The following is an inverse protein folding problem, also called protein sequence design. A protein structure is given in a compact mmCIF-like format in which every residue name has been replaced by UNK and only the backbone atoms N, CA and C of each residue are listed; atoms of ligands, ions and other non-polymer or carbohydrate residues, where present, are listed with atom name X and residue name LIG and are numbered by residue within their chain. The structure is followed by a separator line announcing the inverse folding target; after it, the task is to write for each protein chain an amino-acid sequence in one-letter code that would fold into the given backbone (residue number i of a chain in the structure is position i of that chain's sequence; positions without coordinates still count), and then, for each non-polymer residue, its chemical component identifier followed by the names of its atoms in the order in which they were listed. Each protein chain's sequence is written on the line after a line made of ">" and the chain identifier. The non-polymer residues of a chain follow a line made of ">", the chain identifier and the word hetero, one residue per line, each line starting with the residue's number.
data_IF_402381692620
#
_entry.id   IF_402381692620
#
_cell.length_a   1.000
_cell.length_b   1.000
_cell.length_c   1.000
_cell.angle_alpha   90.00
_cell.angle_beta   90.00
_cell.angle_gamma   90.00
#
_symmetry.space_group_name_H-M   'P 1'
#
loop_
_entity.id
_entity.type
_entity.pdbx_description
1 polymer ?
#
# COMPACT_ATOMS: atom_id res chain seq x y z
N UNK A 1 -27.69 -7.47 60.24
CA UNK A 1 -26.21 -6.89 59.83
C UNK A 1 -26.70 -7.55 58.16
N UNK A 2 -26.88 -8.32 57.19
CA UNK A 2 -26.19 -9.47 56.75
C UNK A 2 -25.95 -8.73 55.22
N UNK A 3 -26.61 -7.50 54.77
CA UNK A 3 -27.08 -7.06 53.14
C UNK A 3 -25.77 -6.02 52.60
N UNK A 4 -24.68 -5.87 53.59
CA UNK A 4 -23.31 -5.10 53.18
C UNK A 4 -22.56 -6.15 52.76
N UNK A 5 -22.17 -7.61 52.68
CA UNK A 5 -21.01 -7.90 52.83
C UNK A 5 -20.73 -8.80 51.87
N UNK A 6 -22.17 -8.79 51.38
CA UNK A 6 -22.21 -9.87 49.94
C UNK A 6 -22.48 -8.45 48.53
N UNK A 7 -22.30 -7.30 48.32
CA UNK A 7 -22.11 -6.43 47.51
C UNK A 7 -20.52 -5.90 47.33
N UNK A 8 -19.74 -6.10 48.67
CA UNK A 8 -18.50 -5.33 48.82
C UNK A 8 -17.58 -7.07 48.38
N UNK A 9 -17.92 -8.07 48.17
CA UNK A 9 -17.41 -9.04 47.05
C UNK A 9 -17.93 -9.10 45.85
N UNK A 10 -18.67 -8.87 45.76
CA UNK A 10 -18.90 -8.21 44.22
C UNK A 10 -18.19 -7.65 43.41
N UNK A 11 -18.47 -6.29 44.30
CA UNK A 11 -17.69 -5.12 43.80
C UNK A 11 -15.98 -5.28 44.18
N UNK A 12 -16.20 -6.49 44.78
CA UNK A 12 -14.13 -6.79 44.21
C UNK A 12 -13.73 -7.47 43.21
N UNK A 13 -14.77 -8.53 43.11
CA UNK A 13 -14.28 -9.28 42.09
C UNK A 13 -14.92 -8.62 40.63
N UNK A 14 -15.95 -7.41 40.32
CA UNK A 14 -16.28 -6.35 39.46
C UNK A 14 -14.76 -5.78 39.25
N UNK A 15 -13.77 -5.52 40.14
CA UNK A 15 -12.64 -4.63 39.89
C UNK A 15 -11.58 -5.62 39.74
N UNK A 16 -11.22 -6.36 40.17
CA UNK A 16 -10.52 -7.52 39.26
C UNK A 16 -10.52 -7.57 38.15
N UNK A 17 -11.79 -7.93 37.87
CA UNK A 17 -12.51 -8.06 36.44
C UNK A 17 -11.94 -6.98 35.52
N UNK A 18 -12.62 -5.98 35.61
CA UNK A 18 -11.57 -4.80 34.98
C UNK A 18 -10.34 -4.39 34.90
N UNK A 19 -9.62 -4.75 36.17
CA UNK A 19 -8.35 -4.79 36.26
C UNK A 19 -7.61 -5.46 34.73
N UNK A 20 -8.13 -7.12 34.84
CA UNK A 20 -8.07 -7.90 33.79
C UNK A 20 -7.59 -7.39 32.66
N UNK A 21 -9.34 -6.74 32.32
CA UNK A 21 -9.14 -6.44 30.82
C UNK A 21 -8.53 -5.10 30.28
N UNK A 22 -8.33 -4.27 31.66
CA UNK A 22 -7.35 -3.15 31.41
C UNK A 22 -6.12 -3.90 30.70
N UNK A 23 -5.36 -4.56 31.41
CA UNK A 23 -4.38 -5.18 31.22
C UNK A 23 -3.90 -6.06 29.55
N UNK A 24 -5.58 -7.01 29.41
CA UNK A 24 -5.57 -7.61 27.92
C UNK A 24 -5.69 -6.14 27.01
N UNK A 25 -6.23 -5.11 27.01
CA UNK A 25 -6.34 -4.08 26.16
C UNK A 25 -4.98 -3.22 26.21
N UNK A 26 -4.46 -3.06 27.24
CA UNK A 26 -3.08 -2.40 26.72
C UNK A 26 -1.74 -3.57 26.29
N UNK A 27 -2.19 -4.86 26.17
CA UNK A 27 -1.22 -5.81 25.47
C UNK A 27 -1.77 -5.89 24.35
N UNK A 28 -3.15 -5.92 24.07
CA UNK A 28 -3.93 -5.61 22.35
C UNK A 28 -3.34 -4.66 21.70
N UNK A 29 -3.05 -3.02 22.66
CA UNK A 29 -2.88 -1.43 21.74
C UNK A 29 -1.45 -1.84 21.70
N UNK A 30 -0.30 -2.29 22.33
CA UNK A 30 0.44 -2.44 22.63
C UNK A 30 1.39 -3.15 21.15
N UNK A 31 0.64 -4.48 21.01
CA UNK A 31 0.42 -5.19 19.83
C UNK A 31 0.24 -4.73 18.22
N UNK A 32 -1.08 -3.87 18.64
CA UNK A 32 -1.41 -3.22 17.64
C UNK A 32 -0.33 -1.96 17.11
N UNK A 33 0.04 -1.62 18.20
CA UNK A 33 0.96 -0.27 17.98
C UNK A 33 2.80 -0.67 17.09
N UNK A 34 3.00 -2.24 17.46
CA UNK A 34 4.16 -3.18 16.84
C UNK A 34 3.45 -3.33 15.80
N UNK A 35 2.35 -3.77 14.93
CA UNK A 35 2.31 -3.93 13.65
C UNK A 35 2.07 -2.65 12.64
N UNK A 36 1.45 -1.47 13.49
CA UNK A 36 1.53 -0.22 12.77
C UNK A 36 3.17 0.37 12.67
N UNK A 37 4.10 0.04 13.87
CA UNK A 37 5.36 0.57 13.72
C UNK A 37 6.20 -0.75 12.64
N UNK A 38 6.03 -1.85 12.53
CA UNK A 38 6.25 -3.05 12.02
C UNK A 38 6.29 -2.22 10.06
N UNK A 39 4.22 -2.14 10.02
CA UNK A 39 4.46 -1.58 8.26
C UNK A 39 4.82 -0.07 8.01
N UNK A 40 5.17 0.72 8.97
CA UNK A 40 6.18 1.79 8.72
C UNK A 40 7.55 1.56 8.43
N UNK A 41 8.40 0.69 8.71
CA UNK A 41 9.52 -0.61 8.56
C UNK A 41 9.44 -0.44 7.42
N UNK A 42 8.24 -1.56 6.99
CA UNK A 42 8.36 -1.78 5.86
C UNK A 42 8.59 -1.06 4.26
N UNK A 43 7.30 -0.16 4.63
CA UNK A 43 7.38 1.04 4.02
C UNK A 43 8.85 2.16 3.74
N UNK A 44 9.29 2.03 4.88
CA UNK A 44 10.48 2.63 4.65
C UNK A 44 11.66 2.14 4.14
N UNK A 45 11.75 0.64 4.26
CA UNK A 45 12.72 0.19 3.38
C UNK A 45 12.00 0.10 1.83
N UNK A 46 10.76 -0.14 1.32
CA UNK A 46 10.16 -0.45 0.12
C UNK A 46 10.43 0.61 -0.61
N UNK A 47 10.58 2.40 0.50
CA UNK A 47 10.99 3.27 -0.66
C UNK A 47 12.50 3.72 -0.84
N UNK A 48 13.29 3.26 0.21
CA UNK A 48 14.57 3.07 -0.16
C UNK A 48 15.52 1.87 -1.29
N UNK A 49 14.44 1.11 -1.62
CA UNK A 49 14.91 -0.07 -2.43
C UNK A 49 14.21 0.60 -3.85
N UNK A 50 13.03 0.75 -4.01
CA UNK A 50 12.47 1.37 -5.41
C UNK A 50 12.86 2.41 -6.54
N UNK A 51 14.15 3.07 -6.23
CA UNK A 51 14.81 3.50 -7.15
C UNK A 51 15.79 2.65 -7.90
N UNK A 52 15.77 1.52 -6.62
CA UNK A 52 16.81 0.03 -7.72
C UNK A 52 16.24 -0.66 -8.88
N UNK A 53 14.72 -0.15 -9.09
CA UNK A 53 14.32 -0.98 -10.34
C UNK A 53 14.66 -0.18 -11.45
N UNK A 54 15.38 1.09 -11.82
CA UNK A 54 16.03 1.39 -12.63
C UNK A 54 17.12 1.07 -12.89
N UNK A 55 18.26 0.32 -11.88
CA UNK A 55 18.83 -0.33 -12.41
C UNK A 55 19.08 -1.79 -12.38
N UNK A 56 17.65 -2.25 -12.58
CA UNK A 56 17.32 -3.42 -12.98
C UNK A 56 17.09 -4.85 -12.10
N UNK A 57 16.82 -4.18 -11.04
CA UNK A 57 16.21 -5.10 -9.93
C UNK A 57 14.75 -5.14 -9.59
N UNK A 58 14.07 -6.52 -9.87
CA UNK A 58 13.15 -6.61 -9.36
C UNK A 58 12.59 -6.64 -7.98
N UNK A 59 11.83 -5.71 -7.36
CA UNK A 59 11.30 -6.07 -5.71
C UNK A 59 9.88 -6.46 -5.64
N UNK A 60 10.13 -8.11 -4.87
CA UNK A 60 8.72 -8.59 -4.53
C UNK A 60 8.28 -8.43 -2.72
N UNK A 61 7.55 -7.46 -2.49
CA UNK A 61 7.51 -7.20 -1.35
C UNK A 61 6.10 -8.04 -0.44
N UNK A 62 6.51 -8.63 0.50
CA UNK A 62 5.69 -9.49 1.36
C UNK A 62 5.21 -10.73 1.08
N UNK A 63 6.38 -11.97 0.45
CA UNK A 63 6.05 -13.15 0.11
C UNK A 63 5.81 -13.83 0.92
N UNK A 64 4.84 -14.84 0.97
CA UNK A 64 4.81 -15.97 1.64
C UNK A 64 5.60 -17.37 1.70
N UNK A 65 6.09 -17.81 2.82
CA UNK A 65 6.78 -19.17 3.35
C UNK A 65 6.09 -20.00 2.97
N UNK A 66 6.26 -21.69 2.53
CA UNK A 66 5.75 -22.83 2.40
C UNK A 66 4.92 -23.03 3.47
N UNK A 67 6.39 -23.11 4.41
CA UNK A 67 5.88 -23.68 5.77
C UNK A 67 5.49 -22.76 7.18
N UNK A 68 5.01 -21.42 6.42
CA UNK A 68 4.11 -20.34 7.56
C UNK A 68 5.33 -19.27 7.65
N UNK A 69 4.99 -17.70 7.47
CA UNK A 69 5.80 -16.69 7.57
C UNK A 69 6.19 -15.99 6.60
N UNK A 70 6.72 -14.61 6.37
CA UNK A 70 6.48 -13.96 5.50
C UNK A 70 8.10 -13.73 5.29
N UNK A 71 8.37 -13.09 3.92
CA UNK A 71 9.52 -12.73 3.50
C UNK A 71 9.13 -11.06 3.12
N UNK A 72 9.46 -10.18 4.20
CA UNK A 72 9.05 -8.28 4.46
C UNK A 72 9.18 -7.96 2.65
N UNK A 73 10.76 -7.97 2.10
CA UNK A 73 11.28 -8.19 0.79
C UNK A 73 12.46 -8.55 0.04
N UNK A 74 11.94 -9.39 -1.06
CA UNK A 74 12.69 -10.21 -2.08
C UNK A 74 13.14 -9.39 -3.55
N UNK A 75 14.33 -9.33 -3.62
CA UNK A 75 14.58 -8.43 -4.49
C UNK A 75 15.81 -9.49 -5.63
N UNK A 76 15.90 -9.34 -6.73
CA UNK A 76 16.00 -9.98 -7.78
C UNK A 76 16.44 -8.79 -8.80
N UNK A 77 17.84 -8.95 -9.43
CA UNK A 77 18.69 -8.04 -10.52
C UNK A 77 19.60 -9.00 -10.80
N UNK A 78 20.42 -8.21 -11.29
CA UNK A 78 22.15 -8.32 -11.84
C UNK A 78 22.64 -9.27 -10.73
N UNK A 79 23.25 -8.88 -9.43
CA UNK A 79 23.77 -9.15 -8.19
C UNK A 79 23.56 -10.59 -7.89
N UNK A 80 22.09 -11.04 -8.12
CA UNK A 80 21.25 -12.33 -7.73
C UNK A 80 19.93 -12.07 -7.33
N UNK A 81 19.80 -12.75 -6.10
CA UNK A 81 18.82 -12.18 -5.02
C UNK A 81 19.11 -12.08 -3.64
N UNK A 82 18.65 -11.27 -2.71
CA UNK A 82 18.86 -10.28 -1.76
C UNK A 82 17.36 -10.66 -0.60
N UNK A 83 17.49 -11.04 0.29
CA UNK A 83 16.03 -10.88 1.22
C UNK A 83 16.33 -9.93 2.10
N UNK A 84 15.24 -9.45 2.03
CA UNK A 84 15.68 -8.26 3.19
C UNK A 84 14.38 -8.33 4.29
N UNK A 85 14.67 -7.96 5.25
CA UNK A 85 14.24 -8.49 6.79
C UNK A 85 13.78 -6.67 7.26
N UNK A 86 12.86 -6.17 7.68
CA UNK A 86 12.65 -4.63 8.08
C UNK A 86 12.68 -4.62 9.93
N UNK A 87 13.33 -4.02 10.06
CA UNK A 87 13.62 -4.02 11.73
C UNK A 87 13.87 -2.45 12.21
N UNK A 88 12.41 -2.16 12.29
CA UNK A 88 12.52 -0.94 13.49
C UNK A 88 12.71 -0.65 15.38
N UNK A 89 13.97 -1.22 15.44
CA UNK A 89 14.49 -1.42 17.06
C UNK A 89 15.09 0.36 17.34
N UNK A 90 14.49 0.26 18.20
CA UNK A 90 14.48 1.79 18.91
C UNK A 90 15.78 1.80 20.06
N UNK A 91 16.37 0.62 20.33
CA UNK A 91 17.07 0.41 21.51
C UNK A 91 18.68 0.21 20.62
N UNK A 92 19.50 0.36 21.30
CA UNK A 92 21.35 0.33 21.28
C UNK A 92 21.54 -1.11 20.16
N UNK A 93 22.21 -1.15 18.84
CA UNK A 93 21.91 -2.48 18.12
C UNK A 93 23.59 -2.80 18.45
N UNK A 94 23.94 -3.54 19.12
CA UNK A 94 25.10 -4.55 19.23
C UNK A 94 25.06 -6.01 18.81
N UNK A 95 26.12 -5.90 18.23
CA UNK A 95 26.16 -7.52 17.27
C UNK A 95 27.38 -7.82 17.49
N UNK A 96 28.15 -8.44 18.74
CA UNK A 96 29.78 -9.34 18.80
C UNK A 96 29.07 -10.67 18.72
N UNK A 97 29.52 -11.66 19.90
CA UNK A 97 28.88 -12.73 19.93
C UNK A 97 27.31 -12.94 19.53
N UNK A 98 26.40 -11.80 19.89
CA UNK A 98 25.33 -12.38 20.10
C UNK A 98 24.48 -10.96 19.85
N UNK A 99 23.48 -11.35 19.24
CA UNK A 99 22.81 -9.60 18.35
C UNK A 99 22.08 -9.38 20.08
N UNK A 100 22.57 -8.14 20.10
CA UNK A 100 21.17 -7.60 21.06
C UNK A 100 20.60 -6.31 20.99
N UNK A 101 19.21 -5.92 21.16
CA UNK A 101 18.54 -4.45 21.74
C UNK A 101 18.46 -3.76 22.71
N UNK A 102 19.19 -3.22 22.96
CA UNK A 102 18.83 -2.61 24.46
C UNK A 102 19.44 -3.48 25.65
N UNK A 103 20.15 -4.39 25.21
CA UNK A 103 20.43 -5.68 26.04
C UNK A 103 20.07 -6.74 26.18
N UNK A 104 18.57 -7.31 25.20
CA UNK A 104 17.90 -8.51 24.90
C UNK A 104 18.31 -8.41 23.76
N UNK A 105 18.87 -10.19 23.94
CA UNK A 105 19.09 -11.12 22.79
C UNK A 105 17.82 -10.86 21.57
N UNK A 106 18.75 -10.64 20.83
CA UNK A 106 17.24 -10.88 19.47
C UNK A 106 17.86 -11.37 18.18
N UNK A 107 18.75 -12.22 18.32
CA UNK A 107 19.46 -13.06 17.79
C UNK A 107 18.81 -14.21 17.14
N UNK A 108 16.86 -14.59 17.53
CA UNK A 108 16.30 -15.14 16.53
C UNK A 108 15.54 -14.68 14.89
N UNK A 109 15.62 -13.10 15.03
CA UNK A 109 15.71 -12.44 13.82
C UNK A 109 16.83 -12.96 12.97
N UNK A 110 17.94 -13.28 12.80
CA UNK A 110 18.73 -13.77 12.03
C UNK A 110 18.78 -15.17 11.98
N UNK A 111 17.63 -15.94 12.48
CA UNK A 111 17.92 -17.49 12.64
C UNK A 111 16.72 -17.35 11.63
N UNK A 112 15.80 -16.82 11.88
CA UNK A 112 14.85 -16.38 10.75
C UNK A 112 14.76 -15.95 9.41
N UNK A 113 15.60 -14.85 9.22
CA UNK A 113 15.94 -14.58 8.06
C UNK A 113 17.05 -15.49 7.43
N UNK A 114 17.54 -16.22 8.13
CA UNK A 114 18.69 -17.34 7.30
C UNK A 114 17.61 -18.87 7.11
N UNK A 115 16.50 -19.29 7.89
CA UNK A 115 15.73 -20.12 7.47
C UNK A 115 14.82 -19.32 5.86
N UNK A 116 14.47 -18.47 5.93
CA UNK A 116 13.91 -17.29 4.65
C UNK A 116 14.79 -17.51 3.42
N UNK A 117 16.20 -17.36 3.99
CA UNK A 117 16.94 -17.49 2.85
C UNK A 117 17.27 -18.76 2.14
N UNK A 118 17.18 -20.19 3.18
CA UNK A 118 17.37 -21.34 3.00
C UNK A 118 16.21 -21.62 1.93
N UNK A 119 14.96 -21.24 2.21
CA UNK A 119 13.69 -21.53 1.24
C UNK A 119 13.67 -21.10 -0.18
N UNK A 120 14.46 -19.80 -0.11
CA UNK A 120 14.75 -19.19 -1.32
C UNK A 120 15.77 -19.80 -2.46
N UNK A 121 16.80 -20.13 -1.75
CA UNK A 121 17.84 -20.93 -2.31
C UNK A 121 17.46 -22.36 -2.72
N UNK A 122 16.30 -23.02 -1.79
CA UNK A 122 16.46 -24.32 -2.35
C UNK A 122 14.92 -24.07 -3.43
N UNK A 123 14.11 -23.43 -3.41
CA UNK A 123 13.39 -23.40 -4.54
C UNK A 123 14.02 -23.09 -6.07
N UNK A 124 14.92 -22.07 -5.91
CA UNK A 124 15.75 -21.62 -7.13
C UNK A 124 16.68 -22.93 -7.86
N UNK A 125 17.33 -23.60 -6.74
CA UNK A 125 17.90 -24.90 -6.99
C UNK A 125 17.01 -25.96 -7.58
N UNK A 126 15.93 -25.87 -6.55
CA UNK A 126 14.86 -27.29 -7.62
C UNK A 126 14.06 -26.67 -9.23
N UNK A 127 14.33 -25.66 -9.34
CA UNK A 127 13.82 -24.75 -10.85
C UNK A 127 15.12 -24.84 -11.95
N UNK A 128 16.42 -25.28 -11.47
CA UNK A 128 17.67 -25.40 -12.58
C UNK A 128 18.40 -24.15 -12.13
N UNK A 129 18.15 -22.76 -11.64
CA UNK A 129 18.40 -21.56 -11.36
C UNK A 129 19.60 -21.46 -10.12
N UNK A 130 20.76 -21.58 -10.74
CA UNK A 130 21.67 -21.33 -10.20
C UNK A 130 22.13 -20.01 -9.79
N UNK A 131 21.85 -19.27 -8.61
CA UNK A 131 21.90 -17.47 -8.19
C UNK A 131 22.68 -17.92 -6.73
N UNK A 132 23.35 -16.18 -6.69
CA UNK A 132 23.60 -16.15 -5.25
C UNK A 132 22.08 -15.36 -4.90
N UNK A 133 22.29 -16.17 -3.11
CA UNK A 133 21.27 -15.62 -2.33
C UNK A 133 21.83 -15.08 -1.53
N UNK A 134 21.44 -13.78 -1.09
CA UNK A 134 22.14 -13.14 0.41
C UNK A 134 20.71 -13.20 0.93
N UNK A 135 20.67 -12.05 1.67
CA UNK A 135 19.89 -11.84 3.18
C UNK A 135 20.39 -10.59 4.25
N UNK A 136 19.93 -9.17 4.14
CA UNK A 136 19.75 -8.46 5.18
C UNK A 136 18.70 -8.00 6.33
N UNK A 137 18.81 -7.92 7.89
CA UNK A 137 18.47 -7.02 8.57
C UNK A 137 18.62 -6.03 8.14
N UNK A 138 17.54 -4.85 7.92
CA UNK A 138 17.65 -3.87 7.51
C UNK A 138 16.80 -2.71 8.69
N UNK A 139 17.90 -1.90 9.28
CA UNK A 139 17.29 -1.04 10.28
C UNK A 139 16.69 -0.03 9.76
N UNK A 140 15.50 0.09 10.29
CA UNK A 140 14.62 1.70 10.10
C UNK A 140 14.95 2.64 11.15
N UNK A 141 14.71 2.39 12.11
CA UNK A 141 14.78 3.31 13.00
C UNK A 141 15.69 4.41 13.17
N UNK A 142 15.42 5.70 13.35
CA UNK A 142 16.24 7.23 12.88
C UNK A 142 17.77 7.02 13.84
N UNK A 143 18.29 6.36 14.57
CA UNK A 143 18.93 5.57 15.66
C UNK A 143 19.97 5.28 14.60
N UNK A 144 19.66 4.20 13.38
CA UNK A 144 20.46 3.26 13.21
C UNK A 144 20.34 3.00 11.83
N UNK A 145 18.92 4.18 10.89
CA UNK A 145 19.21 4.00 9.80
C UNK A 145 20.39 4.36 8.83
N UNK A 146 21.56 4.63 9.20
CA UNK A 146 22.26 5.11 8.74
C UNK A 146 23.61 4.03 8.85
N UNK A 147 23.85 3.04 9.73
CA UNK A 147 24.55 2.23 10.17
C UNK A 147 24.88 1.48 8.86
N UNK A 148 26.54 1.33 8.67
CA UNK A 148 27.21 1.06 7.96
C UNK A 148 26.87 -0.82 7.37
N UNK A 149 27.19 -1.31 6.38
CA UNK A 149 26.76 -2.57 6.78
C UNK A 149 27.74 -3.74 7.30
N UNK A 150 27.68 -4.60 7.87
CA UNK A 150 28.12 -5.44 8.43
C UNK A 150 27.47 -7.05 8.83
N UNK A 151 28.77 -8.16 8.76
CA UNK A 151 28.68 -8.96 8.24
C UNK A 151 27.83 -10.04 9.79
N UNK A 152 26.65 -10.37 10.02
CA UNK A 152 26.58 -11.44 11.19
C UNK A 152 26.02 -12.58 11.18
N UNK A 153 26.33 -13.51 11.42
CA UNK A 153 25.45 -14.48 11.59
C UNK A 153 25.68 -15.65 10.26
N UNK A 154 26.08 -14.76 9.25
CA UNK A 154 26.06 -15.41 7.72
C UNK A 154 24.80 -14.22 7.08
N UNK A 155 24.33 -13.72 7.83
CA UNK A 155 23.56 -12.12 7.07
C UNK A 155 24.32 -10.98 7.24
N UNK A 156 23.59 -9.81 6.78
CA UNK A 156 24.17 -8.52 6.84
C UNK A 156 23.47 -7.94 8.24
N UNK A 157 23.95 -6.74 8.60
CA UNK A 157 22.87 -6.15 9.39
C UNK A 157 23.41 -4.63 8.84
N UNK A 158 22.12 -3.86 8.47
CA UNK A 158 22.47 -2.42 7.67
C UNK A 158 21.50 -1.14 7.94
N UNK A 159 21.60 -0.27 7.94
CA UNK A 159 20.80 1.04 8.01
C UNK A 159 19.95 0.95 6.31
N UNK A 160 18.91 1.35 6.96
CA UNK A 160 17.65 1.69 6.11
C UNK A 160 18.90 2.60 4.82
N UNK A 161 19.29 3.49 5.03
CA UNK A 161 19.92 4.75 4.30
C UNK A 161 21.00 3.97 3.48
N UNK A 162 21.59 2.20 3.88
CA UNK A 162 22.50 2.11 3.26
C UNK A 162 22.20 1.30 2.52
N UNK A 163 20.94 0.48 2.20
CA UNK A 163 20.77 -0.45 1.45
C UNK A 163 21.11 -0.59 0.34
N UNK A 164 21.03 0.18 -0.88
CA UNK A 164 21.64 0.11 -2.10
C UNK A 164 23.56 -0.01 -1.91
N UNK A 165 24.17 0.14 -1.39
CA UNK A 165 25.52 0.08 -0.72
C UNK A 165 25.52 -1.92 -0.76
N UNK A 166 24.43 -2.11 -0.24
CA UNK A 166 24.67 -4.09 0.06
C UNK A 166 24.45 -4.71 -1.49
N UNK A 167 23.27 -3.97 -2.23
CA UNK A 167 22.91 -4.29 -3.50
C UNK A 167 24.18 -4.06 -4.64
N UNK A 168 24.64 -2.95 -4.61
CA UNK A 168 26.05 -2.53 -5.54
C UNK A 168 27.41 -3.03 -5.23
N UNK A 169 27.56 -3.48 -3.74
CA UNK A 169 28.50 -4.45 -3.57
C UNK A 169 28.34 -6.15 -3.97
N UNK A 170 27.22 -6.19 -4.52
CA UNK A 170 27.38 -7.72 -5.10
C UNK A 170 27.97 -7.91 -6.49
N UNK A 171 29.11 -8.18 -6.84
CA UNK A 171 29.94 -8.28 -7.67
C UNK A 171 30.00 -9.25 -9.15
N UNK A 172 28.50 -10.07 -8.97
CA UNK A 172 28.58 -10.86 -10.46
C UNK A 172 27.40 -10.50 -10.78
N UNK A 173 27.14 -9.99 -12.11
CA UNK A 173 26.16 -9.80 -12.99
C UNK A 173 25.67 -11.42 -13.39
N UNK A 174 24.54 -11.16 -13.14
CA UNK A 174 23.86 -13.03 -14.08
C UNK A 174 23.01 -12.84 -15.16
N UNK A 175 23.22 -11.57 -15.35
CA UNK A 175 22.43 -11.82 -16.96
C UNK A 175 20.77 -11.31 -16.63
N UNK A 176 20.42 -10.29 -17.61
CA UNK A 176 19.11 -10.27 -17.91
C UNK A 176 17.77 -11.49 -17.72
N UNK A 177 18.54 -12.28 -18.60
CA UNK A 177 17.77 -13.48 -18.79
C UNK A 177 17.39 -14.26 -17.81
N UNK A 178 18.67 -14.46 -16.88
CA UNK A 178 18.51 -16.04 -15.93
C UNK A 178 17.95 -14.67 -14.85
N UNK A 179 18.01 -13.50 -14.20
CA UNK A 179 17.20 -12.34 -13.33
C UNK A 179 15.80 -12.50 -13.59
N UNK A 180 15.26 -12.42 -14.93
CA UNK A 180 13.95 -12.83 -15.35
C UNK A 180 13.47 -13.53 -15.03
N UNK A 181 14.11 -15.54 -15.56
CA UNK A 181 13.55 -16.43 -14.80
C UNK A 181 13.44 -16.83 -13.48
N UNK A 182 14.16 -16.09 -12.63
CA UNK A 182 15.03 -16.44 -11.03
C UNK A 182 13.03 -15.37 -10.68
N UNK A 183 13.17 -14.27 -11.29
CA UNK A 183 11.87 -13.38 -10.93
C UNK A 183 10.08 -13.99 -11.22
N UNK A 184 10.59 -14.46 -12.18
CA UNK A 184 8.77 -15.48 -12.77
C UNK A 184 8.75 -16.56 -11.84
N UNK A 185 10.10 -17.64 -11.32
CA UNK A 185 9.88 -18.88 -10.47
C UNK A 185 9.58 -18.06 -9.09
N UNK A 186 10.21 -17.33 -8.78
CA UNK A 186 9.96 -16.82 -7.29
C UNK A 186 8.80 -16.14 -6.98
N UNK A 187 8.05 -15.10 -7.91
CA UNK A 187 6.52 -15.06 -8.08
C UNK A 187 5.73 -16.11 -7.86
N UNK A 188 6.20 -17.20 -8.31
CA UNK A 188 5.02 -18.16 -8.27
C UNK A 188 5.28 -18.93 -6.87
N UNK A 189 6.81 -19.41 -6.95
CA UNK A 189 7.22 -20.64 -5.78
C UNK A 189 7.22 -19.34 -4.31
N UNK A 190 6.71 -18.37 -4.06
CA UNK A 190 6.55 -17.65 -2.77
C UNK A 190 5.26 -16.26 -3.18
N UNK A 191 4.32 -16.88 -3.28
CA UNK A 191 2.92 -16.25 -3.89
C UNK A 191 3.11 -14.70 -2.69
N UNK A 192 2.13 -13.68 -2.84
CA UNK A 192 1.90 -12.52 -1.97
C UNK A 192 1.46 -13.47 -0.08
N UNK A 193 1.88 -12.95 0.78
CA UNK A 193 1.69 -13.56 1.93
C UNK A 193 0.32 -13.01 2.55
N UNK A 194 -0.66 -13.08 1.73
CA UNK A 194 -1.86 -12.90 1.80
C UNK A 194 -2.61 -14.61 0.95
N UNK A 195 -1.73 -15.29 0.65
CA UNK A 195 -2.36 -16.65 -0.39
C UNK A 195 -2.41 -17.86 -0.11
N UNK A 196 -3.02 -17.95 1.48
CA UNK A 196 -3.12 -19.13 2.36
C UNK A 196 -5.14 -19.23 2.12
N UNK A 197 -5.74 -20.49 1.27
CA UNK A 197 -7.26 -20.06 0.98
C UNK A 197 -7.87 -20.55 2.37
N UNK A 198 -7.26 -20.81 3.45
CA UNK A 198 -8.31 -21.65 4.78
C UNK A 198 -7.50 -20.08 5.77
N UNK A 199 -6.96 -18.98 5.20
CA UNK A 199 -6.79 -17.88 6.26
C UNK A 199 -6.36 -16.30 6.15
N UNK A 200 -6.72 -16.41 4.41
CA UNK A 200 -7.40 -15.29 3.90
C UNK A 200 -8.49 -14.39 4.99
N UNK A 201 -8.49 -13.12 5.66
CA UNK A 201 -8.90 -12.30 6.02
C UNK A 201 -9.59 -11.93 4.62
N UNK A 202 -10.91 -13.06 4.39
CA UNK A 202 -12.09 -12.09 3.31
C UNK A 202 -11.87 -10.92 3.31
N UNK A 203 -10.99 -10.18 2.38
CA UNK A 203 -11.27 -8.66 2.43
C UNK A 203 -12.68 -8.36 2.76
N UNK A 204 -13.05 -8.15 4.17
CA UNK A 204 -14.63 -8.42 4.40
C UNK A 204 -15.29 -7.71 3.31
N UNK A 205 -16.00 -8.29 2.72
CA UNK A 205 -16.97 -8.60 1.38
C UNK A 205 -17.36 -7.13 2.08
N UNK A 206 -17.40 -5.84 1.10
CA UNK A 206 -17.69 -4.24 1.15
C UNK A 206 -18.84 -5.12 1.79
N UNK A 207 -19.49 -4.13 2.94
CA UNK A 207 -20.65 -4.76 3.88
C UNK A 207 -22.11 -4.77 2.54
N UNK A 208 -22.05 -6.27 1.65
CA UNK A 208 -23.21 -6.32 1.27
C UNK A 208 -24.79 -5.51 0.72
N UNK A 209 -23.85 -4.11 0.31
CA UNK A 209 -24.27 -3.10 -1.08
C UNK A 209 -23.29 -3.02 -1.51
N UNK A 210 -22.63 -3.62 -2.77
CA UNK A 210 -21.33 -2.95 -3.35
C UNK A 210 -22.19 -1.73 -3.83
N UNK A 211 -22.23 -0.78 -3.63
CA UNK A 211 -22.47 0.41 -4.35
C UNK A 211 -22.66 0.46 -5.95
N UNK A 212 -24.28 1.04 -6.47
CA UNK A 212 -24.00 0.49 -7.99
C UNK A 212 -22.72 0.81 -8.88
N UNK A 213 -22.25 1.63 -8.59
CA UNK A 213 -20.95 2.33 -9.07
C UNK A 213 -20.28 1.05 -9.41
N UNK A 214 -19.71 0.59 -8.31
CA UNK A 214 -18.56 -0.87 -8.17
C UNK A 214 -19.16 -1.77 -8.99
N UNK A 215 -20.58 -2.08 -9.43
CA UNK A 215 -20.95 -2.92 -10.19
C UNK A 215 -20.53 -2.77 -11.59
N UNK A 216 -19.59 -1.47 -11.73
CA UNK A 216 -19.42 -1.09 -13.48
C UNK A 216 -17.94 -1.29 -13.35
N UNK A 217 -17.64 -1.11 -14.44
CA UNK A 217 -16.00 -1.63 -15.16
C UNK A 217 -15.23 -0.23 -14.92
N UNK A 218 -15.53 0.60 -14.80
CA UNK A 218 -15.71 2.49 -14.93
C UNK A 218 -16.39 3.19 -13.54
N UNK A 219 -15.19 3.82 -12.65
CA UNK A 219 -16.07 4.89 -11.87
C UNK A 219 -15.40 6.09 -11.63
N UNK A 220 -16.94 7.37 -12.20
CA UNK A 220 -16.75 8.44 -12.55
C UNK A 220 -16.41 9.25 -10.92
N UNK A 221 -15.69 10.04 -10.33
CA UNK A 221 -15.82 10.70 -9.47
C UNK A 221 -15.25 12.46 -9.58
N UNK A 222 -15.94 13.30 -9.44
CA UNK A 222 -15.93 14.92 -9.47
C UNK A 222 -15.48 15.47 -8.14
N UNK A 223 -14.24 16.38 -7.98
CA UNK A 223 -13.51 17.04 -6.80
C UNK A 223 -13.95 18.26 -7.35
N UNK A 224 -15.10 19.17 -6.72
CA UNK A 224 -15.67 20.32 -7.06
C UNK A 224 -15.34 21.33 -5.87
N UNK A 225 -14.23 22.11 -5.58
CA UNK A 225 -14.52 23.38 -4.50
C UNK A 225 -15.59 24.14 -4.25
N UNK A 226 -16.21 24.64 -3.35
CA UNK A 226 -16.56 25.43 -2.69
C UNK A 226 -16.65 26.24 -1.71
N UNK A 227 -16.89 27.42 -1.64
CA UNK A 227 -16.97 28.41 -0.90
C UNK A 227 -18.07 29.01 -0.64
N UNK A 228 -18.30 29.07 0.98
CA UNK A 228 -19.62 30.48 1.04
C UNK A 228 -19.78 30.61 2.86
N UNK A 229 -19.84 31.34 2.56
CA UNK A 229 -19.67 32.35 4.44
C UNK A 229 -18.51 31.96 5.09
N UNK A 230 -17.70 32.17 4.35
CA UNK A 230 -16.13 31.72 5.37
C UNK A 230 -16.09 30.38 5.33
N UNK A 231 -16.53 29.47 4.98
CA UNK A 231 -16.51 27.90 5.01
C UNK A 231 -15.62 28.09 3.40
N UNK A 232 -14.62 26.86 3.46
CA UNK A 232 -14.29 26.48 2.38
C UNK A 232 -14.58 24.40 2.50
N UNK A 233 -14.92 24.00 0.78
CA UNK A 233 -14.92 22.70 1.27
C UNK A 233 -14.29 22.58 -0.30
N UNK A 234 -13.56 20.97 -0.47
CA UNK A 234 -13.99 19.92 -1.98
C UNK A 234 -14.71 19.15 -1.27
N UNK A 235 -15.44 19.12 -2.55
CA UNK A 235 -16.63 17.74 -2.53
C UNK A 235 -16.53 16.58 -3.36
N UNK A 236 -16.90 15.75 -3.27
CA UNK A 236 -16.88 14.51 -4.08
C UNK A 236 -18.10 14.07 -4.35
N UNK A 237 -18.83 14.12 -6.13
CA UNK A 237 -19.90 13.72 -6.26
C UNK A 237 -19.75 12.37 -7.14
N UNK A 238 -20.44 11.96 -7.72
CA UNK A 238 -20.84 10.92 -8.74
C UNK A 238 -21.00 11.42 -9.74
N UNK A 239 -21.23 10.89 -11.03
CA UNK A 239 -21.26 11.14 -12.50
C UNK A 239 -23.40 11.48 -12.53
N UNK A 240 -24.06 11.32 -11.62
CA UNK A 240 -25.10 12.27 -11.28
C UNK A 240 -24.93 13.11 -10.55
N UNK A 241 -24.19 13.53 -10.24
CA UNK A 241 -24.01 15.13 -9.60
C UNK A 241 -24.39 14.85 -7.78
N UNK A 242 -24.77 13.54 -7.50
CA UNK A 242 -25.08 12.70 -6.00
C UNK A 242 -23.55 13.48 -5.60
N UNK A 243 -23.88 14.17 -4.29
CA UNK A 243 -22.73 14.14 -3.24
C UNK A 243 -22.37 12.98 -2.69
N UNK A 244 -20.67 12.56 -2.56
CA UNK A 244 -20.63 10.78 -1.69
C UNK A 244 -19.46 11.98 -0.46
N UNK A 245 -19.09 13.07 -0.15
CA UNK A 245 -18.43 13.86 0.66
C UNK A 245 -17.75 14.45 0.62
N UNK A 246 -17.16 15.37 1.41
CA UNK A 246 -16.28 16.70 1.62
C UNK A 246 -15.50 16.74 2.58
N UNK A 247 -14.18 17.59 2.02
CA UNK A 247 -13.02 18.20 2.95
C UNK A 247 -13.15 19.73 3.45
N UNK A 248 -13.80 19.58 4.64
CA UNK A 248 -13.12 21.56 5.06
C UNK A 248 -12.21 21.13 5.06
N UNK A 249 -11.24 22.35 4.17
CA UNK A 249 -9.92 22.15 3.70
C UNK A 249 -9.51 23.35 4.96
N UNK A 250 -10.32 23.88 5.79
CA UNK A 250 -9.74 24.80 6.77
C UNK A 250 -9.44 23.70 7.96
N UNK A 251 -10.43 23.20 8.15
CA UNK A 251 -10.29 22.51 9.70
C UNK A 251 -9.53 20.73 9.11
N UNK A 252 -9.27 20.53 7.94
CA UNK A 252 -9.05 19.18 7.45
C UNK A 252 -10.04 17.87 7.37
N UNK A 253 -10.98 18.31 8.30
CA UNK A 253 -12.29 16.96 8.69
C UNK A 253 -12.37 16.00 7.46
N UNK A 254 -12.20 15.37 6.88
CA UNK A 254 -13.25 14.89 5.86
C UNK A 254 -14.63 13.89 6.58
N UNK A 255 -15.34 14.35 5.72
CA UNK A 255 -17.01 14.13 6.31
C UNK A 255 -17.65 12.85 4.47
N UNK A 256 -17.60 11.60 4.86
CA UNK A 256 -18.04 10.65 4.00
C UNK A 256 -19.37 10.92 3.87
N UNK A 257 -20.56 11.00 2.87
CA UNK A 257 -22.28 10.85 3.54
C UNK A 257 -22.33 9.33 2.74
N UNK A 258 -21.64 8.65 1.75
CA UNK A 258 -22.51 7.31 0.80
C UNK A 258 -20.75 6.31 1.58
N UNK A 259 -20.91 5.59 2.68
CA UNK A 259 -19.90 5.00 3.83
C UNK A 259 -20.01 3.89 2.76
N UNK A 260 -20.36 3.15 1.81
CA UNK A 260 -19.75 1.67 1.08
C UNK A 260 -19.38 2.72 -0.50
N UNK A 261 -18.61 4.18 -0.24
CA UNK A 261 -18.16 4.67 -1.00
C UNK A 261 -16.20 5.53 -0.15
N UNK A 262 -16.57 4.89 1.22
CA UNK A 262 -15.76 5.95 2.04
C UNK A 262 -14.45 5.57 1.82
N UNK A 263 -13.63 4.63 1.58
CA UNK A 263 -12.36 4.23 1.01
C UNK A 263 -12.11 5.25 -0.46
N UNK A 264 -12.92 5.47 -0.84
CA UNK A 264 -12.17 6.00 -2.74
C UNK A 264 -12.81 7.23 -2.55
N UNK A 265 -13.50 8.03 -1.84
CA UNK A 265 -13.80 9.30 -1.30
C UNK A 265 -12.90 9.91 -0.53
N UNK A 266 -12.32 9.00 0.67
CA UNK A 266 -11.49 9.73 1.62
C UNK A 266 -10.12 9.61 0.63
N UNK A 267 -9.36 8.48 -0.16
CA UNK A 267 -8.76 8.37 -1.22
C UNK A 267 -8.43 9.94 -1.94
N UNK A 268 -9.58 9.90 -2.69
CA UNK A 268 -9.33 11.47 -3.38
C UNK A 268 -9.54 12.49 -2.75
N UNK A 269 -10.16 12.59 -1.33
CA UNK A 269 -9.95 14.33 -0.73
C UNK A 269 -8.56 14.09 -0.14
N UNK A 270 -8.02 13.47 0.56
CA UNK A 270 -6.65 13.34 1.19
C UNK A 270 -5.73 14.24 0.34
N UNK A 271 -5.56 13.94 -1.04
CA UNK A 271 -4.88 14.13 -1.76
C UNK A 271 -5.55 15.39 -3.06
N UNK A 272 -6.36 15.81 -2.28
CA UNK A 272 -7.07 16.93 -2.77
C UNK A 272 -6.95 18.02 -2.31
N UNK A 273 -6.10 19.33 -2.67
CA UNK A 273 -6.49 20.44 -2.33
C UNK A 273 -7.41 21.49 -3.02
N UNK A 274 -7.21 23.03 -2.66
CA UNK A 274 -8.19 23.65 -3.50
C UNK A 274 -7.38 24.29 -4.73
N UNK A 275 -6.04 23.84 -4.90
CA UNK A 275 -5.80 24.48 -6.11
C UNK A 275 -5.10 23.07 -7.36
N UNK A 276 -5.09 21.99 -6.52
CA UNK A 276 -4.35 20.36 -7.10
C UNK A 276 -5.01 19.45 -6.73
N UNK A 277 -5.13 18.30 -7.47
CA UNK A 277 -5.31 16.60 -6.97
C UNK A 277 -3.98 16.01 -7.48
N UNK A 278 -3.20 15.62 -6.32
CA UNK A 278 -2.30 14.59 -6.45
C UNK A 278 -2.63 12.87 -6.16
N UNK A 279 -3.33 12.52 -6.78
CA UNK A 279 -3.81 11.19 -7.72
C UNK A 279 -2.70 10.20 -7.43
N UNK A 280 -2.93 9.32 -6.32
CA UNK A 280 -1.99 8.49 -6.64
C UNK A 280 -3.17 6.61 -6.47
N UNK A 281 -2.07 5.55 -7.40
CA UNK A 281 -2.72 4.86 -7.69
C UNK A 281 -2.90 3.68 -5.90
N UNK A 282 -2.37 3.46 -5.11
CA UNK A 282 -2.53 3.18 -3.61
C UNK A 282 -3.83 3.78 -2.65
N UNK A 283 -3.86 5.38 -3.55
CA UNK A 283 -4.72 6.30 -2.83
C UNK A 283 -5.97 5.65 -2.71
N UNK A 284 -6.55 4.89 -3.80
CA UNK A 284 -7.84 4.29 -4.05
C UNK A 284 -8.09 2.94 -4.01
N UNK A 285 -8.85 2.31 -3.52
CA UNK A 285 -9.42 0.73 -2.81
C UNK A 285 -9.62 -0.25 -4.60
N UNK A 286 -9.08 -0.85 -4.27
CA UNK A 286 -8.33 -1.94 -5.11
C UNK A 286 -10.25 -3.08 -5.48
N UNK A 287 -11.13 -2.31 -6.47
CA UNK A 287 -12.18 -3.29 -6.10
C UNK A 287 -12.54 -4.28 -7.04
N UNK A 288 -12.64 -5.32 -7.01
CA UNK A 288 -12.89 -6.25 -8.52
C UNK A 288 -13.65 -6.05 -9.45
N UNK A 289 -13.55 -6.49 -10.38
CA UNK A 289 -14.59 -6.38 -11.47
C UNK A 289 -15.71 -7.45 -11.54
N UNK A 290 -16.87 -7.56 -11.71
CA UNK A 290 -17.89 -8.22 -11.80
C UNK A 290 -17.90 -8.76 -13.41
N UNK A 291 -17.16 -9.85 -13.50
CA UNK A 291 -16.67 -10.61 -14.84
C UNK A 291 -18.17 -12.04 -15.03
N UNK A 292 -18.33 -12.05 -16.06
CA UNK A 292 -19.58 -13.22 -16.44
C UNK A 292 -19.18 -14.16 -15.59
N UNK A 293 -19.81 -14.83 -14.45
CA UNK A 293 -19.18 -15.84 -13.72
C UNK A 293 -18.69 -15.23 -12.02
N UNK A 294 -18.97 -13.80 -11.88
CA UNK A 294 -19.36 -13.53 -10.72
C UNK A 294 -17.77 -12.92 -10.22
N UNK A 295 -17.75 -12.00 -9.32
CA UNK A 295 -16.43 -10.94 -8.47
C UNK A 295 -15.39 -12.18 -8.83
N UNK A 296 -15.45 -13.08 -8.47
CA UNK A 296 -14.51 -14.37 -8.06
C UNK A 296 -13.34 -14.30 -9.26
N UNK A 297 -14.16 -14.52 -10.49
CA UNK A 297 -13.85 -14.04 -11.89
C UNK A 297 -12.43 -13.25 -11.86
N UNK A 298 -13.37 -11.92 -11.69
CA UNK A 298 -12.27 -10.68 -11.96
C UNK A 298 -11.39 -10.74 -11.11
N UNK A 299 -11.15 -11.22 -9.58
CA UNK A 299 -10.19 -11.50 -8.95
C UNK A 299 -9.25 -12.84 -9.52
N UNK A 300 -9.32 -13.26 -10.03
CA UNK A 300 -8.78 -14.29 -10.79
C UNK A 300 -8.07 -14.00 -11.80
N UNK A 301 -8.58 -13.28 -12.44
CA UNK A 301 -7.74 -12.27 -13.52
C UNK A 301 -7.30 -11.06 -13.21
N UNK A 302 -7.26 -11.02 -11.93
CA UNK A 302 -6.51 -9.61 -11.73
C UNK A 302 -7.37 -8.55 -12.24
N UNK A 303 -8.23 -8.14 -12.60
CA UNK A 303 -9.28 -7.08 -13.38
C UNK A 303 -10.22 -6.31 -12.61
N UNK A 304 -9.63 -5.19 -11.68
CA UNK A 304 -9.94 -4.72 -11.25
C UNK A 304 -10.93 -3.19 -12.28
N UNK A 305 -11.94 -2.37 -11.23
CA UNK A 305 -12.57 -1.78 -11.71
C UNK A 305 -11.73 -0.29 -12.11
N UNK A 306 -11.67 0.54 -12.68
CA UNK A 306 -10.94 1.67 -12.88
C UNK A 306 -11.46 3.27 -12.43
N UNK A 307 -11.30 4.02 -11.92
CA UNK A 307 -11.26 5.09 -11.22
C UNK A 307 -10.80 6.28 -12.11
N UNK A 308 -12.04 6.98 -12.53
CA UNK A 308 -11.77 8.12 -13.51
C UNK A 308 -11.94 9.63 -12.68
N UNK A 309 -10.75 10.43 -12.02
CA UNK A 309 -11.31 11.77 -11.52
C UNK A 309 -11.33 12.69 -12.09
N UNK A 310 -12.30 13.86 -12.35
CA UNK A 310 -12.21 15.35 -12.21
C UNK A 310 -11.70 16.22 -11.59
N UNK A 311 -11.03 17.27 -11.27
CA UNK A 311 -10.88 17.88 -10.56
C UNK A 311 -11.37 19.45 -11.32
N UNK A 312 -12.59 19.94 -11.12
CA UNK A 312 -12.95 21.54 -10.96
C UNK A 312 -11.82 22.36 -10.32
N UNK A 313 -11.00 22.88 -11.18
CA UNK A 313 -11.03 24.27 -11.03
C UNK A 313 -11.45 25.62 -11.63
N UNK A 314 -11.45 26.71 -11.01
CA UNK A 314 -11.86 28.19 -10.91
C UNK A 314 -11.06 29.13 -11.03
N UNK A 315 -10.79 30.05 -11.96
CA UNK A 315 -10.13 31.11 -11.35
C UNK A 315 -10.16 32.08 -12.42
N UNK A 316 -11.13 33.49 -12.44
CA UNK A 316 -12.23 34.22 -12.82
C UNK A 316 -12.56 33.74 -14.30
N UNK A 317 -12.20 34.04 -15.53
CA UNK A 317 -13.04 33.26 -16.99
C UNK A 317 -12.63 31.81 -16.88
N UNK A 318 -11.63 31.16 -16.14
CA UNK A 318 -10.96 30.53 -16.42
C UNK A 318 -11.97 29.17 -15.49
N UNK A 319 -12.86 28.30 -16.14
CA UNK A 319 -12.97 27.30 -15.58
C UNK A 319 -12.74 25.46 -15.99
N UNK A 320 -11.98 24.72 -15.63
CA UNK A 320 -11.17 23.74 -15.96
C UNK A 320 -11.79 22.55 -15.29
N UNK A 321 -12.02 21.55 -16.46
CA UNK A 321 -12.45 20.06 -15.43
C UNK A 321 -10.45 19.02 -15.65
N UNK A 322 -9.65 19.18 -14.85
CA UNK A 322 -8.60 18.18 -14.65
C UNK A 322 -8.82 16.53 -15.16
N UNK A 323 -8.23 15.86 -15.72
CA UNK A 323 -8.44 14.45 -15.86
C UNK A 323 -7.97 13.70 -15.20
N UNK A 324 -7.41 12.68 -14.26
CA UNK A 324 -6.88 11.47 -14.05
C UNK A 324 -7.76 9.83 -14.80
N UNK A 325 -6.58 9.37 -14.93
CA UNK A 325 -7.07 7.33 -14.86
C UNK A 325 -6.60 6.96 -13.49
N UNK A 326 -7.03 6.52 -12.75
CA UNK A 326 -6.24 5.59 -11.96
C UNK A 326 -7.10 3.72 -11.83
N UNK A 327 -5.99 3.18 -11.88
CA UNK A 327 -6.36 1.41 -12.11
C UNK A 327 -5.36 1.02 -11.15
N UNK A 328 -5.45 0.19 -10.65
CA UNK A 328 -4.37 -0.59 -9.88
C UNK A 328 -3.14 -1.76 -10.50
N UNK A 329 -3.36 -1.68 -11.94
CA UNK A 329 -2.75 -2.57 -12.79
C UNK A 329 -2.02 -1.20 -13.85
N UNK A 330 -2.71 -0.75 -13.92
CA UNK A 330 -1.84 0.35 -15.05
C UNK A 330 -1.26 1.57 -14.35
N UNK A 331 -1.89 1.61 -13.00
CA UNK A 331 -1.39 3.03 -11.90
C UNK A 331 -1.92 3.79 -12.42
N UNK A 332 -1.64 5.62 -11.89
CA UNK A 332 -2.55 6.50 -12.40
C UNK A 332 -1.36 7.18 -13.97
N UNK A 333 -2.84 7.81 -14.34
CA UNK A 333 -2.40 9.09 -16.05
C UNK A 333 -3.08 9.83 -15.36
N UNK A 334 -2.24 11.20 -16.12
CA UNK A 334 -2.78 12.45 -15.70
C UNK A 334 -3.74 12.93 -17.15
N UNK A 335 -4.57 12.57 -17.26
CA UNK A 335 -5.17 13.13 -18.63
C UNK A 335 -5.24 14.24 -19.29
N UNK A 336 -4.48 15.41 -18.42
CA UNK A 336 -4.73 16.64 -18.96
C UNK A 336 -6.01 17.47 -18.60
N UNK A 337 -6.91 18.15 -19.41
CA UNK A 337 -7.87 19.22 -18.66
C UNK A 337 -8.79 19.06 -20.16
N UNK A 338 -10.01 20.26 -19.72
CA UNK A 338 -11.35 20.27 -20.57
C UNK A 338 -11.40 21.68 -19.96
N UNK A 339 -11.69 22.51 -21.07
CA UNK A 339 -11.78 23.92 -20.96
C UNK A 339 -13.18 23.90 -20.98
N UNK A 340 -13.81 24.16 -19.58
CA UNK A 340 -15.56 24.01 -19.44
C UNK A 340 -16.45 24.94 -20.20
N UNK A 341 -15.17 26.77 -20.28
CA UNK A 341 -16.02 27.30 -21.06
C UNK A 341 -16.29 27.33 -22.13
N UNK A 342 -15.09 26.74 -22.97
CA UNK A 342 -15.05 26.47 -24.29
C UNK A 342 -15.23 25.12 -24.78
N UNK A 343 -15.20 24.20 -24.14
CA UNK A 343 -15.46 22.94 -24.50
C UNK A 343 -14.45 22.28 -24.96
N UNK A 344 -13.04 23.27 -25.38
CA UNK A 344 -11.92 22.61 -25.82
C UNK A 344 -11.26 21.29 -25.29
N UNK A 345 -10.78 20.10 -25.69
CA UNK A 345 -10.15 19.63 -25.07
C UNK A 345 -8.48 19.27 -24.86
N UNK A 346 -7.64 19.38 -23.79
CA UNK A 346 -6.08 20.06 -24.16
C UNK A 346 -5.97 18.51 -23.18
N UNK A 347 -5.28 17.28 -23.93
CA UNK A 347 -5.24 16.15 -23.62
C UNK A 347 -3.34 16.30 -23.33
N UNK A 348 -3.19 15.61 -22.00
CA UNK A 348 -1.67 15.17 -21.65
C UNK A 348 -0.75 14.88 -22.55
N UNK A 349 -0.90 14.09 -23.68
CA UNK A 349 -0.54 13.49 -24.78
C UNK A 349 -1.67 13.21 -25.66
N UNK A 350 -0.83 13.09 -26.83
CA UNK A 350 -1.67 12.54 -28.18
C UNK A 350 -2.20 10.87 -28.04
N UNK A 351 -0.79 10.17 -27.77
CA UNK A 351 -0.80 8.80 -27.63
C UNK A 351 -1.90 7.93 -26.54
N UNK A 352 -2.09 6.36 -26.95
CA UNK A 352 -2.64 6.10 -26.24
C UNK A 352 -1.84 5.75 -24.43
N UNK A 353 -3.14 5.56 -23.47
CA UNK A 353 -2.39 5.03 -22.22
C UNK A 353 -1.09 3.88 -22.08
N UNK A 354 -1.48 3.34 -22.82
CA UNK A 354 -1.07 2.18 -23.21
C UNK A 354 -1.78 1.09 -24.05
N UNK A 355 -0.81 0.04 -24.44
CA UNK A 355 -1.58 -1.00 -25.49
C UNK A 355 -2.56 -1.60 -25.74
N UNK A 356 -3.95 -1.55 -24.78
CA UNK A 356 -4.87 -1.66 -24.74
C UNK A 356 -5.98 -0.64 -24.42
N UNK A 357 -5.02 0.74 -23.80
CA UNK A 357 -5.94 1.74 -23.27
C UNK A 357 -6.41 2.83 -24.39
N UNK A 358 -7.36 3.69 -24.32
CA UNK A 358 -7.86 4.60 -25.17
C UNK A 358 -6.78 5.52 -24.96
N UNK A 359 -6.97 6.87 -26.09
CA UNK A 359 -6.10 8.15 -25.58
C UNK A 359 -6.91 9.24 -24.20
N UNK A 360 -5.83 9.77 -23.54
CA UNK A 360 -6.26 10.52 -22.91
C UNK A 360 -7.44 11.78 -23.30
N UNK A 361 -7.43 11.87 -24.73
CA UNK A 361 -8.56 12.84 -25.09
C UNK A 361 -10.02 12.18 -25.13
N UNK A 362 -9.74 10.83 -25.21
CA UNK A 362 -11.13 10.10 -25.28
C UNK A 362 -11.85 9.91 -24.05
N UNK A 363 -10.61 10.21 -22.88
CA UNK A 363 -10.98 9.93 -21.67
C UNK A 363 -11.64 10.98 -20.97
N UNK A 364 -10.90 12.29 -21.22
CA UNK A 364 -11.51 13.36 -21.02
C UNK A 364 -12.52 13.98 -21.64
N UNK A 365 -13.03 13.43 -22.54
CA UNK A 365 -14.81 13.51 -23.14
C UNK A 365 -15.54 13.20 -22.72
N UNK A 366 -15.42 11.68 -22.13
CA UNK A 366 -16.16 11.02 -21.06
C UNK A 366 -16.34 11.79 -19.63
N UNK A 367 -15.52 12.29 -19.32
CA UNK A 367 -15.29 13.44 -17.66
C UNK A 367 -15.92 14.11 -17.98
N UNK A 368 -15.92 14.72 -19.07
CA UNK A 368 -17.06 15.96 -19.59
C UNK A 368 -18.46 15.91 -19.78
N UNK A 369 -18.64 14.77 -20.73
CA UNK A 369 -19.84 14.34 -20.57
C UNK A 369 -20.91 13.74 -19.13
N UNK A 370 -19.80 13.05 -18.19
CA UNK A 370 -20.53 13.09 -17.53
C UNK A 370 -20.20 13.73 -16.07
N UNK A 371 -19.99 15.23 -15.84
CA UNK A 371 -19.98 16.08 -15.25
C UNK A 371 -21.01 16.91 -15.68
N UNK A 372 -20.98 17.02 -14.02
CA UNK A 372 -22.53 18.17 -13.36
C UNK A 372 -21.79 19.39 -12.67
N UNK A 373 -21.90 19.95 -13.11
CA UNK A 373 -22.05 21.36 -11.56
C UNK A 373 -22.86 20.90 -10.50
N UNK A 374 -22.13 21.55 -9.45
CA UNK A 374 -22.47 21.32 -7.97
C UNK A 374 -23.40 22.80 -8.15
N UNK A 375 -24.73 22.68 -7.60
CA UNK A 375 -25.83 23.74 -7.64
C UNK A 375 -25.71 24.03 -6.30
#
# INVERSE_FOLDING_TARGET
>A
MSAGKGARREAEHAAEAAAMLERKAAYARRRAQSFELGSEGELAVAHAVAPLTVTGWHVLHDRALPHGGNLDHLLVGPGGVLVLDAKNWSGDVSANSVLRVGGRDVSKAVRQLTDGIGEVRTSLVSAGLDLPVAGALVLTHERHQHRASERFGGVLLVGVSRVEEVVTSTSRDIGVTLAEAAVRHLTLAFPGAGADPSKESVPKPVSQKAHPLYQRANVYLYVQPWSRAGRHRLYVNDESGRNLGYKDTVAGTIAVTEPDMDSAVRGVLMHATVRSLDLRADALPKVPMALPGGRLLGVMTRTWVAFHVGYRWRRGSFDRLYGWRADPTDGVAELGYVDLTTGHIHPQAAEPLGKDLGTPERYLERLRDRFRVRT
#
